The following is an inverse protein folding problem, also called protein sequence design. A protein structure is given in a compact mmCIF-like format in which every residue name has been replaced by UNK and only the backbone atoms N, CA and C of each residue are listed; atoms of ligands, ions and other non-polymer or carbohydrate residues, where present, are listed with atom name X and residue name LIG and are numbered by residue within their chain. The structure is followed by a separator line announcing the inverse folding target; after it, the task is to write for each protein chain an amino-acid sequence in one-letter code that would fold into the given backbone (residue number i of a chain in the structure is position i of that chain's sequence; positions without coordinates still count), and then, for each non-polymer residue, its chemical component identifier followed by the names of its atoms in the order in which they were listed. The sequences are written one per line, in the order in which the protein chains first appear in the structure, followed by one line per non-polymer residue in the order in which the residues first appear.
data_IF_778843741179
#
_entry.id   IF_778843741179
#
_cell.length_a   1.000
_cell.length_b   1.000
_cell.length_c   1.000
_cell.angle_alpha   90.00
_cell.angle_beta   90.00
_cell.angle_gamma   90.00
#
_symmetry.space_group_name_H-M   'P 1'
#
loop_
_entity.id
_entity.type
_entity.pdbx_description
1 polymer ?
#
# COMPACT_ATOMS: atom_id res chain seq x y z
N UNK A 1 -23.53 -21.92 7.28
CA UNK A 1 -24.41 -22.32 6.41
C UNK A 1 -25.06 -20.92 5.61
N UNK A 2 -25.44 -21.12 4.80
CA UNK A 2 -26.28 -19.96 3.92
C UNK A 2 -27.53 -19.81 4.79
N UNK A 3 -27.85 -18.36 4.42
CA UNK A 3 -28.96 -17.40 4.65
C UNK A 3 -29.76 -17.45 3.71
N UNK A 4 -31.14 -17.35 3.64
CA UNK A 4 -32.30 -16.98 2.68
C UNK A 4 -33.07 -15.87 3.30
N UNK A 5 -33.10 -15.03 2.13
CA UNK A 5 -34.00 -13.60 2.43
C UNK A 5 -35.14 -13.51 1.47
N UNK A 6 -36.41 -13.86 1.78
CA UNK A 6 -37.54 -13.64 1.02
C UNK A 6 -38.13 -12.69 1.44
N UNK A 7 -38.72 -11.89 0.19
CA UNK A 7 -39.48 -10.54 0.62
C UNK A 7 -40.64 -10.63 -0.69
N UNK A 8 -41.77 -10.29 -0.16
CA UNK A 8 -42.79 -9.80 -1.28
C UNK A 8 -42.66 -9.04 -2.84
N UNK A 9 -42.25 -7.92 -2.61
CA UNK A 9 -41.89 -7.28 -3.21
C UNK A 9 -40.49 -6.69 -3.39
N UNK A 10 -39.57 -6.24 -4.39
CA UNK A 10 -38.61 -5.73 -4.24
C UNK A 10 -38.66 -4.09 -5.33
N UNK A 11 -38.28 -2.94 -4.70
CA UNK A 11 -37.77 -1.88 -5.06
C UNK A 11 -36.21 -1.28 -4.99
N UNK A 12 -35.58 -1.65 -6.12
CA UNK A 12 -34.22 -1.28 -5.78
C UNK A 12 -34.22 0.34 -6.31
N UNK A 13 -33.39 1.28 -5.19
CA UNK A 13 -33.29 2.76 -5.22
C UNK A 13 -32.52 2.66 -4.82
N UNK A 14 -31.12 2.04 -4.89
CA UNK A 14 -29.85 2.27 -4.67
C UNK A 14 -28.86 2.27 -3.57
N UNK A 15 -29.37 0.99 -2.43
CA UNK A 15 -29.32 0.24 -1.63
C UNK A 15 -27.83 -0.87 -2.16
N UNK A 16 -27.47 -1.61 -1.44
CA UNK A 16 -26.92 -2.69 -1.48
C UNK A 16 -26.79 -3.82 -0.75
N UNK A 17 -27.07 -4.68 -1.21
CA UNK A 17 -27.97 -6.55 -0.69
C UNK A 17 -26.16 -7.22 -0.27
N UNK A 18 -25.43 -8.09 0.57
CA UNK A 18 -24.42 -8.29 0.93
C UNK A 18 -24.97 -10.13 1.09
N UNK A 19 -24.48 -11.06 -0.45
CA UNK A 19 -24.67 -12.02 0.15
C UNK A 19 -23.00 -12.73 0.11
N UNK A 20 -23.31 -13.53 1.18
CA UNK A 20 -22.41 -14.98 1.93
C UNK A 20 -22.67 -15.55 0.33
N UNK A 21 -21.03 -16.14 -0.33
CA UNK A 21 -20.78 -17.20 -1.71
C UNK A 21 -19.69 -17.74 -1.39
N UNK A 22 -19.98 -19.09 -0.99
CA UNK A 22 -18.82 -19.95 -1.57
C UNK A 22 -17.72 -19.43 -2.75
N UNK A 23 -16.77 -19.23 -2.68
CA UNK A 23 -16.36 -19.22 -3.78
C UNK A 23 -15.62 -20.44 -4.49
N UNK A 24 -15.55 -21.63 -3.77
CA UNK A 24 -14.99 -22.80 -4.63
C UNK A 24 -15.90 -23.73 -5.03
N UNK A 25 -17.65 -23.60 -4.93
CA UNK A 25 -18.30 -24.50 -5.17
C UNK A 25 -19.53 -23.44 -5.72
N UNK A 26 -20.22 -24.02 -6.16
CA UNK A 26 -22.00 -23.43 -7.13
C UNK A 26 -22.93 -23.69 -6.40
N UNK A 27 -23.65 -22.65 -6.37
CA UNK A 27 -24.69 -23.14 -5.80
C UNK A 27 -24.96 -23.02 -4.02
N UNK A 28 -23.47 -22.50 -3.76
CA UNK A 28 -22.92 -22.59 -2.45
C UNK A 28 -23.14 -20.61 -2.03
N UNK A 29 -24.38 -20.44 -1.97
CA UNK A 29 -24.35 -18.80 -1.69
C UNK A 29 -26.04 -18.37 -0.75
N UNK A 30 -26.48 -17.47 0.04
CA UNK A 30 -27.02 -16.49 0.27
C UNK A 30 -27.95 -16.56 -1.17
N UNK A 31 -29.08 -16.88 -0.65
CA UNK A 31 -30.27 -16.56 -2.05
C UNK A 31 -31.23 -15.71 -1.67
N UNK A 32 -31.97 -14.77 -2.42
CA UNK A 32 -32.79 -13.34 -2.27
C UNK A 32 -34.23 -14.30 -3.72
N UNK A 33 -35.15 -14.02 -2.65
CA UNK A 33 -36.69 -14.37 -3.03
C UNK A 33 -37.06 -13.56 -2.98
N UNK A 34 -37.42 -13.07 -4.30
CA UNK A 34 -38.75 -12.09 -4.51
C UNK A 34 -40.21 -12.76 -5.18
N UNK A 35 -40.99 -13.12 -4.08
CA UNK A 35 -41.98 -13.40 -4.83
C UNK A 35 -43.26 -13.09 -5.08
N UNK A 36 -43.07 -12.09 -5.59
CA UNK A 36 -44.17 -11.18 -6.55
C UNK A 36 -42.93 -10.14 -7.60
N UNK A 37 -42.91 -8.58 -7.21
CA UNK A 37 -42.28 -8.19 -8.04
C UNK A 37 -41.09 -7.48 -7.71
N UNK A 38 -40.39 -7.41 -8.74
CA UNK A 38 -39.08 -6.55 -8.62
C UNK A 38 -38.93 -5.56 -9.48
N UNK A 39 -38.50 -4.14 -9.17
CA UNK A 39 -38.50 -2.90 -9.85
C UNK A 39 -37.17 -2.09 -9.64
N UNK A 40 -36.60 -1.14 -10.38
CA UNK A 40 -35.23 -0.67 -10.25
C UNK A 40 -34.62 -1.32 -10.31
N UNK A 41 -33.34 -0.57 -9.53
CA UNK A 41 -31.80 -1.20 -9.76
C UNK A 41 -31.24 -1.62 -8.07
N UNK A 42 -31.07 -2.81 -8.13
CA UNK A 42 -30.65 -3.10 -7.09
C UNK A 42 -28.87 -3.82 -6.96
N UNK A 43 -28.46 -2.88 -6.03
CA UNK A 43 -26.49 -3.90 -6.25
C UNK A 43 -26.77 -4.62 -4.93
N UNK A 44 -25.97 -5.74 -5.28
CA UNK A 44 -25.17 -7.27 -4.83
C UNK A 44 -23.69 -7.03 -4.71
N UNK A 45 -23.39 -6.77 -3.36
CA UNK A 45 -22.16 -7.11 -3.28
C UNK A 45 -22.06 -8.70 -2.67
N UNK A 46 -20.94 -9.15 -3.20
CA UNK A 46 -20.70 -10.63 -2.93
C UNK A 46 -19.31 -10.53 -1.57
N UNK A 47 -19.50 -11.45 -0.72
CA UNK A 47 -18.95 -11.52 0.50
C UNK A 47 -18.39 -13.27 0.39
N UNK A 48 -16.93 -13.21 -0.31
CA UNK A 48 -16.34 -14.59 -0.14
C UNK A 48 -16.50 -15.03 1.79
N UNK A 49 -16.51 -16.57 1.59
CA UNK A 49 -16.63 -16.69 2.92
C UNK A 49 -15.80 -17.86 2.85
N UNK A 50 -15.19 -19.14 2.38
CA UNK A 50 -14.21 -19.84 2.05
C UNK A 50 -13.59 -19.91 0.91
N UNK A 51 -12.81 -18.93 0.34
CA UNK A 51 -11.93 -19.01 -0.04
C UNK A 51 -10.78 -19.34 0.10
N UNK A 52 -10.07 -19.67 -1.16
CA UNK A 52 -8.64 -19.97 -1.31
C UNK A 52 -7.62 -19.13 -0.46
N UNK A 53 -6.92 -19.53 0.60
CA UNK A 53 -5.54 -18.83 1.09
C UNK A 53 -5.89 -17.47 2.01
N UNK A 54 -7.11 -16.98 2.32
CA UNK A 54 -8.13 -15.99 2.76
C UNK A 54 -7.86 -14.97 2.10
N UNK A 55 -7.96 -15.22 0.31
CA UNK A 55 -8.22 -14.02 -0.45
C UNK A 55 -9.63 -13.99 -0.50
N UNK A 56 -9.93 -12.56 -0.66
CA UNK A 56 -11.66 -11.98 -0.75
C UNK A 56 -12.17 -12.48 -1.94
N UNK A 57 -11.33 -13.00 -2.78
CA UNK A 57 -12.11 -12.78 -3.98
C UNK A 57 -12.41 -14.27 -4.44
N UNK A 58 -13.49 -14.24 -5.29
CA UNK A 58 -14.50 -15.49 -5.91
C UNK A 58 -13.07 -16.33 -7.11
N UNK A 59 -13.66 -17.77 -6.52
CA UNK A 59 -12.92 -18.74 -7.40
C UNK A 59 -13.75 -18.94 -8.82
N UNK A 60 -13.49 -19.62 -9.60
CA UNK A 60 -14.11 -19.41 -11.17
C UNK A 60 -15.18 -20.83 -10.43
N UNK A 61 -15.06 -21.38 -9.68
CA UNK A 61 -15.98 -22.79 -9.32
C UNK A 61 -17.63 -22.58 -8.92
N UNK A 62 -17.26 -20.88 -8.49
CA UNK A 62 -18.51 -20.58 -7.85
C UNK A 62 -19.61 -19.70 -9.18
N UNK A 63 -18.74 -20.08 -10.55
CA UNK A 63 -19.66 -19.69 -11.51
C UNK A 63 -20.68 -20.19 -11.84
N UNK A 64 -22.42 -19.84 -12.31
CA UNK A 64 -23.16 -20.41 -12.03
C UNK A 64 -24.68 -20.45 -10.93
N UNK A 65 -24.06 -19.64 -9.87
CA UNK A 65 -24.43 -19.81 -8.56
C UNK A 65 -25.62 -18.84 -8.67
N UNK A 66 -26.85 -19.44 -8.48
CA UNK A 66 -28.00 -18.52 -8.29
C UNK A 66 -27.88 -17.45 -7.26
N UNK A 67 -28.33 -16.30 -7.29
CA UNK A 67 -28.28 -15.84 -6.27
C UNK A 67 -29.54 -14.89 -5.75
N UNK A 68 -30.27 -14.47 -6.81
CA UNK A 68 -31.94 -14.71 -6.28
C UNK A 68 -32.63 -15.36 -7.60
N UNK A 69 -33.88 -15.23 -7.17
CA UNK A 69 -35.08 -16.08 -7.91
C UNK A 69 -36.44 -14.61 -7.74
N UNK A 70 -36.44 -14.62 -8.78
CA UNK A 70 -37.92 -13.64 -8.59
C UNK A 70 -38.84 -14.13 -9.55
N UNK A 71 -40.07 -13.79 -8.94
CA UNK A 71 -41.43 -13.96 -10.05
C UNK A 71 -41.70 -13.06 -11.23
N UNK A 72 -41.84 -11.54 -10.99
CA UNK A 72 -42.09 -10.77 -11.96
C UNK A 72 -41.30 -9.90 -11.71
N UNK A 73 -40.09 -9.94 -12.96
CA UNK A 73 -38.69 -9.01 -12.99
C UNK A 73 -38.92 -8.43 -13.59
N UNK A 74 -38.77 -6.89 -13.23
CA UNK A 74 -39.08 -5.74 -14.14
C UNK A 74 -38.15 -5.03 -13.54
N UNK A 75 -37.22 -5.52 -12.85
CA UNK A 75 -35.74 -4.43 -12.69
C UNK A 75 -34.47 -5.33 -12.66
N UNK A 76 -33.83 -5.08 -12.63
CA UNK A 76 -31.84 -5.08 -12.90
C UNK A 76 -31.12 -5.02 -11.41
N UNK A 77 -30.58 -6.46 -11.36
CA UNK A 77 -29.45 -6.46 -10.31
C UNK A 77 -28.29 -6.27 -11.03
N UNK A 78 -27.19 -5.49 -10.25
CA UNK A 78 -26.24 -5.15 -10.73
C UNK A 78 -25.17 -5.55 -9.43
N UNK A 79 -23.79 -6.12 -9.81
CA UNK A 79 -22.45 -6.68 -9.10
C UNK A 79 -21.99 -5.30 -8.63
N UNK A 80 -21.20 -5.15 -7.68
CA UNK A 80 -20.38 -4.70 -7.02
C UNK A 80 -19.00 -4.91 -7.05
N UNK A 81 -17.94 -4.46 -7.51
CA UNK A 81 -16.48 -5.07 -7.68
C UNK A 81 -16.15 -5.42 -6.41
N UNK A 82 -15.25 -6.24 -6.39
CA UNK A 82 -14.90 -6.87 -4.89
C UNK A 82 -13.56 -6.62 -4.98
N UNK A 83 -12.70 -5.96 -3.95
CA UNK A 83 -10.95 -6.19 -3.91
C UNK A 83 -10.56 -6.82 -3.36
N UNK A 84 -9.72 -7.54 -3.98
CA UNK A 84 -9.11 -9.24 -3.02
C UNK A 84 -7.54 -8.60 -2.42
N UNK A 85 -6.70 -8.97 -2.25
CA UNK A 85 -5.37 -8.47 -1.55
C UNK A 85 -4.77 -8.28 -3.03
N UNK A 86 -4.91 -9.25 -4.17
CA UNK A 86 -3.75 -8.60 -5.63
C UNK A 86 -4.48 -8.09 -6.49
N UNK A 87 -5.62 -8.21 -6.50
CA UNK A 87 -6.74 -7.72 -7.49
C UNK A 87 -8.21 -7.37 -7.07
N UNK A 88 -8.20 -6.36 -8.33
CA UNK A 88 -9.92 -6.53 -8.12
C UNK A 88 -10.47 -7.55 -9.13
N UNK A 89 -12.08 -7.39 -8.23
CA UNK A 89 -12.68 -8.34 -9.50
C UNK A 89 -14.16 -7.41 -9.97
N UNK A 90 -14.52 -7.90 -11.20
CA UNK A 90 -15.55 -7.41 -12.10
C UNK A 90 -16.35 -8.68 -11.80
N UNK A 91 -17.85 -8.44 -11.25
CA UNK A 91 -18.88 -9.31 -11.68
C UNK A 91 -19.68 -9.51 -12.55
N UNK A 92 -20.13 -9.71 -13.53
CA UNK A 92 -21.41 -9.84 -14.44
C UNK A 92 -22.08 -10.65 -13.86
N UNK A 93 -23.39 -10.37 -13.94
CA UNK A 93 -24.59 -11.00 -13.42
C UNK A 93 -25.63 -11.61 -14.92
N UNK A 94 -25.77 -12.41 -14.82
CA UNK A 94 -26.75 -13.30 -16.30
C UNK A 94 -28.18 -13.27 -15.36
N UNK A 95 -28.97 -13.81 -16.44
CA UNK A 95 -30.42 -14.33 -15.98
C UNK A 95 -30.79 -15.06 -17.59
N UNK A 96 -31.89 -16.12 -16.13
CA UNK A 96 -32.39 -17.55 -16.99
C UNK A 96 -33.37 -17.71 -16.48
N UNK A 97 -34.65 -18.51 -17.52
CA UNK A 97 -35.75 -18.83 -16.69
C UNK A 97 -35.70 -19.61 -15.56
N UNK A 98 -36.24 -19.60 -14.70
CA UNK A 98 -36.09 -19.91 -13.45
C UNK A 98 -36.32 -21.30 -13.15
N UNK A 99 -35.97 -22.54 -12.77
CA UNK A 99 -36.35 -23.98 -12.51
C UNK A 99 -36.58 -24.02 -10.80
N UNK A 100 -36.87 -22.92 -10.22
CA UNK A 100 -37.54 -23.01 -8.64
C UNK A 100 -38.89 -22.69 -9.17
N UNK A 101 -40.31 -23.63 -8.33
CA UNK A 101 -41.46 -23.40 -8.21
C UNK A 101 -41.78 -22.19 -7.55
N UNK A 102 -42.61 -21.32 -8.46
CA UNK A 102 -43.45 -19.86 -8.43
C UNK A 102 -42.27 -19.02 -8.51
N UNK A 103 -41.48 -19.31 -9.59
CA UNK A 103 -40.13 -18.23 -10.00
C UNK A 103 -40.16 -18.24 -11.28
N UNK A 104 -39.76 -16.81 -12.00
CA UNK A 104 -39.63 -17.03 -13.57
C UNK A 104 -38.61 -16.72 -14.05
N UNK A 105 -37.24 -16.01 -13.38
CA UNK A 105 -36.13 -15.95 -13.31
C UNK A 105 -35.11 -15.56 -12.51
N UNK A 106 -33.90 -16.78 -12.55
CA UNK A 106 -33.04 -16.61 -11.30
C UNK A 106 -32.09 -15.91 -11.84
N UNK A 107 -31.50 -15.37 -10.89
CA UNK A 107 -29.99 -14.40 -11.34
C UNK A 107 -28.99 -15.45 -11.16
N UNK A 108 -27.64 -15.33 -11.69
CA UNK A 108 -27.00 -15.67 -11.54
C UNK A 108 -25.02 -15.41 -12.08
N UNK A 109 -24.83 -15.64 -11.06
CA UNK A 109 -22.88 -15.18 -11.34
C UNK A 109 -22.29 -15.94 -13.03
N UNK A 110 -22.49 -14.89 -13.71
CA UNK A 110 -22.22 -15.18 -15.02
C UNK A 110 -20.97 -14.86 -15.22
N UNK A 111 -20.21 -14.02 -14.85
CA UNK A 111 -18.78 -14.21 -15.01
C UNK A 111 -17.83 -13.40 -13.91
N UNK A 112 -16.42 -13.62 -13.72
CA UNK A 112 -15.81 -13.08 -12.90
C UNK A 112 -14.69 -12.65 -13.65
N UNK A 113 -13.97 -11.36 -13.57
CA UNK A 113 -13.08 -10.48 -14.07
C UNK A 113 -12.26 -10.22 -13.33
N UNK A 114 -10.42 -10.83 -13.55
CA UNK A 114 -9.58 -10.25 -12.54
C UNK A 114 -9.00 -8.78 -13.13
N UNK A 115 -9.43 -7.50 -12.42
CA UNK A 115 -8.71 -6.82 -12.98
C UNK A 115 -7.41 -6.37 -12.59
N UNK A 116 -6.00 -6.33 -13.79
CA UNK A 116 -4.64 -6.19 -13.00
C UNK A 116 -4.49 -4.87 -12.11
N UNK A 117 -3.68 -5.35 -11.40
CA UNK A 117 -3.09 -4.10 -10.45
C UNK A 117 -2.86 -3.20 -10.96
N UNK A 118 -2.06 -2.80 -12.55
CA UNK A 118 -1.74 -2.02 -13.31
C UNK A 118 -2.45 -1.23 -13.67
N UNK A 119 -4.22 -1.43 -13.86
CA UNK A 119 -4.71 -0.46 -14.53
C UNK A 119 -6.16 -0.12 -12.99
N UNK A 120 -6.37 -1.10 -12.03
CA UNK A 120 -6.92 -0.86 -10.51
C UNK A 120 -5.83 -1.48 -9.48
N UNK A 121 -4.78 -0.76 -8.86
CA UNK A 121 -4.41 -1.34 -7.99
C UNK A 121 -5.13 -1.92 -6.16
N UNK A 122 -4.86 -2.31 -5.45
CA UNK A 122 -5.99 -2.45 -4.75
C UNK A 122 -5.34 -1.91 -3.25
N UNK A 123 -5.77 -1.49 -1.85
CA UNK A 123 -5.55 -0.94 -0.96
C UNK A 123 -4.00 -1.98 -0.77
N UNK A 124 -3.81 -3.09 -0.35
CA UNK A 124 -2.90 -4.08 -0.23
C UNK A 124 -1.06 -3.92 -1.47
N UNK A 125 -1.69 -3.57 -2.76
CA UNK A 125 -0.36 -3.26 -3.35
C UNK A 125 -0.24 -2.45 -3.15
N UNK A 126 -0.96 -1.05 -3.15
CA UNK A 126 -0.89 0.57 -2.70
C UNK A 126 -0.25 0.32 -1.78
N UNK A 127 0.00 -0.35 -0.69
CA UNK A 127 0.45 -0.12 0.45
C UNK A 127 1.65 -0.92 0.74
N UNK A 128 2.30 -1.93 -0.14
CA UNK A 128 3.72 -2.60 -0.32
C UNK A 128 4.24 -2.20 -1.81
N UNK A 129 4.04 -1.24 -2.62
CA UNK A 129 4.64 -0.42 -2.76
C UNK A 129 5.06 0.89 -2.31
N UNK A 130 3.99 1.45 -1.74
CA UNK A 130 4.80 2.61 -0.33
C UNK A 130 5.74 2.17 0.20
N UNK A 131 5.61 0.60 0.71
CA UNK A 131 6.66 0.61 1.59
C UNK A 131 8.00 0.35 0.84
N UNK A 132 7.93 -0.33 -0.31
CA UNK A 132 9.01 -0.78 -1.33
C UNK A 132 9.81 1.53 -1.53
N UNK A 133 8.88 2.22 -1.79
CA UNK A 133 9.15 3.65 -1.96
C UNK A 133 9.47 4.24 -0.92
N UNK A 134 9.24 4.01 0.31
CA UNK A 134 9.62 4.58 1.77
C UNK A 134 11.43 4.32 1.67
N UNK A 135 12.08 3.05 1.07
CA UNK A 135 13.00 2.93 1.30
C UNK A 135 14.36 3.80 0.53
N UNK A 136 13.77 4.40 -0.84
CA UNK A 136 14.68 5.34 -1.76
C UNK A 136 14.50 6.27 -1.00
N UNK A 137 13.54 6.85 -0.66
CA UNK A 137 13.25 8.45 0.53
C UNK A 137 14.08 8.22 1.50
N UNK A 138 14.05 7.51 2.27
CA UNK A 138 14.99 6.64 3.67
C UNK A 138 16.41 7.05 2.83
N UNK A 139 16.83 6.45 2.34
CA UNK A 139 18.03 6.72 1.65
C UNK A 139 18.65 8.03 0.55
N UNK A 140 18.07 8.73 -0.07
CA UNK A 140 17.60 9.83 0.17
C UNK A 140 18.19 10.85 0.86
N UNK A 141 17.40 10.68 2.15
CA UNK A 141 17.33 11.92 3.05
C UNK A 141 19.00 11.56 3.77
N UNK A 142 19.34 10.72 4.06
CA UNK A 142 20.23 9.88 4.81
C UNK A 142 21.84 11.08 3.45
N UNK A 143 21.52 11.34 2.60
CA UNK A 143 22.62 11.79 1.46
C UNK A 143 22.51 13.29 1.83
N UNK A 144 21.71 13.91 1.67
CA UNK A 144 21.33 15.36 1.94
C UNK A 144 21.53 16.01 3.45
N UNK A 145 21.86 15.05 4.22
CA UNK A 145 22.14 15.10 5.59
C UNK A 145 24.04 15.45 5.87
N UNK A 146 24.29 14.42 5.08
CA UNK A 146 25.77 14.76 5.30
C UNK A 146 26.53 15.84 4.24
N UNK A 147 25.20 16.59 3.00
CA UNK A 147 26.22 17.60 2.62
C UNK A 147 25.81 18.97 3.41
N UNK A 148 25.08 18.69 4.51
CA UNK A 148 25.18 19.72 5.42
C UNK A 148 25.95 20.19 6.16
N UNK A 149 27.15 19.16 6.53
CA UNK A 149 27.81 19.13 7.19
C UNK A 149 29.10 20.08 6.37
N UNK A 150 29.09 19.01 5.44
CA UNK A 150 30.13 19.74 4.70
C UNK A 150 29.77 21.01 4.32
N UNK A 151 28.92 21.64 4.16
CA UNK A 151 28.32 23.45 4.03
C UNK A 151 28.73 24.17 5.54
N UNK A 152 28.94 23.38 6.29
CA UNK A 152 29.50 23.83 7.42
C UNK A 152 30.98 24.45 7.59
N UNK A 153 31.85 23.24 7.23
CA UNK A 153 33.07 22.88 7.06
C UNK A 153 33.68 24.46 5.94
N UNK A 154 32.95 24.44 4.77
CA UNK A 154 33.16 25.87 3.90
C UNK A 154 32.72 26.86 4.67
N UNK A 155 32.07 27.28 6.14
CA UNK A 155 32.13 28.61 6.27
C UNK A 155 33.02 28.44 8.21
N UNK A 156 33.18 27.48 8.51
CA UNK A 156 34.36 27.44 9.49
C UNK A 156 35.51 26.96 10.02
N UNK A 157 36.62 27.80 8.37
CA UNK A 157 37.48 27.36 8.22
C UNK A 157 38.54 27.66 8.90
N UNK A 158 38.36 28.03 10.13
CA UNK A 158 39.41 27.40 11.34
C UNK A 158 40.03 26.92 11.71
N UNK A 159 38.77 25.55 12.20
CA UNK A 159 38.77 24.61 12.74
C UNK A 159 40.20 23.82 12.42
N UNK A 160 40.65 22.96 12.61
CA UNK A 160 42.26 22.15 12.26
C UNK A 160 41.61 19.98 12.41
N UNK A 161 40.67 20.07 13.42
CA UNK A 161 39.99 18.96 13.28
C UNK A 161 38.37 18.99 14.50
N UNK A 162 38.02 18.46 14.40
CA UNK A 162 36.87 17.95 15.41
C UNK A 162 35.90 16.71 15.67
N UNK A 163 35.15 16.60 16.62
CA UNK A 163 34.68 16.05 16.77
C UNK A 163 32.76 16.52 16.64
N UNK A 164 31.74 16.17 15.94
CA UNK A 164 30.78 16.86 15.78
C UNK A 164 29.60 15.68 16.14
N UNK A 165 28.15 15.96 16.68
CA UNK A 165 27.39 15.71 16.98
C UNK A 165 25.83 16.24 16.23
N UNK A 166 25.34 15.52 15.63
CA UNK A 166 24.08 16.38 15.19
C UNK A 166 22.61 15.18 15.57
N UNK A 167 21.73 15.83 15.41
CA UNK A 167 20.35 15.14 15.59
C UNK A 167 19.39 16.26 15.04
N UNK A 168 18.34 14.78 14.43
CA UNK A 168 17.76 15.90 12.88
C UNK A 168 16.58 15.29 13.25
N UNK A 169 15.38 15.29 13.58
CA UNK A 169 13.70 14.99 13.28
C UNK A 169 13.38 15.34 11.93
N UNK A 170 12.72 14.87 11.26
CA UNK A 170 11.63 14.98 10.19
C UNK A 170 10.78 14.27 9.59
N UNK A 171 9.63 15.03 8.86
CA UNK A 171 9.19 14.41 8.11
C UNK A 171 8.79 13.93 6.61
N UNK A 172 9.18 12.64 5.90
CA UNK A 172 8.64 12.53 4.70
C UNK A 172 7.28 11.91 4.44
N UNK A 173 6.76 12.20 3.27
CA UNK A 173 5.62 11.65 2.94
C UNK A 173 5.79 12.08 1.20
N UNK A 174 4.48 11.11 0.50
CA UNK A 174 3.60 11.30 -0.53
C UNK A 174 2.34 11.40 -0.50
N UNK A 175 1.67 12.03 -1.05
CA UNK A 175 0.00 12.27 -0.75
C UNK A 175 -0.64 11.42 -1.84
N UNK A 176 -0.08 11.13 -3.01
CA UNK A 176 -0.33 10.81 -4.87
C UNK A 176 0.28 9.47 -4.79
N UNK A 177 -0.42 8.20 -5.22
CA UNK A 177 -0.40 6.90 -6.17
C UNK A 177 0.84 6.20 -4.63
N UNK A 178 0.45 5.23 -4.42
CA UNK A 178 1.13 4.69 -3.21
C UNK A 178 1.81 5.97 -1.80
N UNK A 179 1.15 6.18 -1.43
CA UNK A 179 0.75 7.47 -0.28
C UNK A 179 1.07 6.27 0.48
N UNK A 180 2.79 7.23 1.09
CA UNK A 180 3.16 7.05 2.90
C UNK A 180 3.31 8.62 3.54
N UNK A 181 3.16 8.51 4.55
CA UNK A 181 4.19 9.33 5.65
C UNK A 181 4.91 8.50 6.63
N UNK A 182 6.39 9.34 6.88
CA UNK A 182 6.86 8.96 7.18
C UNK A 182 7.95 9.89 8.87
N UNK A 183 7.88 9.78 9.86
CA UNK A 183 8.62 10.13 10.85
C UNK A 183 9.75 9.85 11.52
N UNK A 184 10.67 10.41 10.83
CA UNK A 184 12.26 10.07 11.75
C UNK A 184 12.64 10.83 12.19
N UNK A 185 13.69 10.24 12.80
CA UNK A 185 14.98 10.60 13.89
C UNK A 185 16.03 10.38 13.37
N UNK A 186 17.03 11.12 12.97
CA UNK A 186 18.33 11.18 12.71
C UNK A 186 19.16 11.36 13.75
N UNK A 187 20.30 10.42 14.10
CA UNK A 187 21.59 10.85 15.07
C UNK A 187 22.72 10.19 14.18
N UNK A 188 23.89 11.42 14.09
CA UNK A 188 24.98 11.67 13.46
C UNK A 188 26.13 11.72 14.17
N UNK A 189 27.20 11.04 14.17
CA UNK A 189 28.42 10.93 14.90
C UNK A 189 29.66 11.39 14.04
N UNK A 190 30.50 12.30 14.40
CA UNK A 190 31.34 12.38 12.84
C UNK A 190 32.55 13.09 13.66
N UNK A 191 33.82 12.81 13.08
CA UNK A 191 35.00 13.14 13.28
C UNK A 191 35.74 13.76 11.72
N UNK A 192 35.86 14.85 12.01
CA UNK A 192 37.40 15.45 10.44
C UNK A 192 38.08 16.34 11.56
N UNK A 193 39.39 16.40 10.10
CA UNK A 193 40.39 17.01 10.24
C UNK A 193 41.09 17.95 9.03
N UNK A 194 42.01 18.60 9.20
CA UNK A 194 42.56 19.14 7.99
C UNK A 194 43.81 18.10 7.84
N UNK A 195 43.77 17.66 6.87
CA UNK A 195 45.26 16.94 6.17
C UNK A 195 45.91 17.65 5.23
N UNK A 196 45.61 18.63 4.61
CA UNK A 196 46.18 19.49 4.15
C UNK A 196 45.91 21.07 4.31
N UNK A 197 47.05 21.97 4.40
CA UNK A 197 46.69 23.47 4.26
C UNK A 197 47.56 24.42 3.55
N UNK A 198 47.46 25.16 2.29
CA UNK A 198 48.24 25.56 1.63
C UNK A 198 47.69 27.22 1.69
N UNK A 199 48.49 28.17 1.13
CA UNK A 199 47.97 29.73 0.88
C UNK A 199 46.73 29.86 0.01
N UNK A 200 46.16 28.24 -1.40
CA UNK A 200 45.45 28.36 -2.29
C UNK A 200 44.07 27.33 -1.99
N UNK A 201 44.40 26.31 -0.70
CA UNK A 201 43.62 25.55 -0.29
C UNK A 201 43.73 25.10 1.22
N UNK A 202 42.31 24.55 1.21
CA UNK A 202 42.22 23.83 2.77
C UNK A 202 41.75 22.72 2.38
N UNK A 203 42.26 20.87 2.73
CA UNK A 203 41.73 19.86 2.68
C UNK A 203 41.50 19.28 4.44
N UNK A 204 39.91 18.85 4.01
CA UNK A 204 39.58 18.12 5.29
C UNK A 204 39.17 16.68 4.74
N UNK A 205 39.54 15.63 5.92
CA UNK A 205 38.87 14.28 5.59
C UNK A 205 37.85 13.82 6.85
N UNK A 206 37.16 13.01 6.78
CA UNK A 206 36.44 13.38 7.55
C UNK A 206 35.44 11.51 7.71
N UNK A 207 35.00 11.16 8.92
CA UNK A 207 34.27 9.70 9.29
C UNK A 207 33.36 10.30 9.95
N UNK A 208 31.99 9.24 9.56
CA UNK A 208 30.76 9.86 10.47
C UNK A 208 29.70 8.64 10.03
N UNK A 209 29.50 8.32 11.50
CA UNK A 209 28.17 7.27 11.37
C UNK A 209 27.02 7.90 11.78
N UNK A 210 25.95 7.39 11.19
CA UNK A 210 24.55 7.79 11.12
C UNK A 210 23.56 6.08 11.39
N UNK A 211 22.51 6.79 12.54
CA UNK A 211 21.75 5.80 12.64
C UNK A 211 20.15 7.00 12.57
N UNK A 212 18.83 6.29 12.18
CA UNK A 212 17.95 6.98 11.76
C UNK A 212 16.99 5.70 12.16
N UNK A 213 16.29 6.28 12.94
CA UNK A 213 14.95 5.83 13.36
C UNK A 213 13.62 5.99 12.98
N UNK A 214 12.90 5.78 12.20
CA UNK A 214 11.72 6.09 12.02
C UNK A 214 9.96 5.53 12.39
N UNK A 215 9.29 5.79 11.70
CA UNK A 215 7.70 4.55 12.16
C UNK A 215 7.02 5.82 10.47
N UNK A 216 6.32 4.97 10.12
CA UNK A 216 5.88 5.01 8.53
C UNK A 216 4.05 4.86 8.71
N UNK A 217 3.29 5.28 8.11
CA UNK A 217 1.76 5.24 7.55
C UNK A 217 1.44 4.75 6.48
N UNK A 218 0.93 4.14 6.10
CA UNK A 218 0.50 3.68 4.58
C UNK A 218 -1.11 3.77 4.40
N UNK A 219 -1.83 3.73 3.67
CA UNK A 219 -3.20 3.75 3.14
C UNK A 219 -4.13 2.74 4.28
N UNK A 220 -3.43 0.82 4.43
CA UNK A 220 -4.08 0.22 4.99
C UNK A 220 -2.84 -0.67 6.30
N UNK A 221 -2.35 0.52 6.91
CA UNK A 221 -1.54 -0.27 7.81
C UNK A 221 -0.47 0.93 7.94
N UNK A 222 1.10 0.25 8.69
CA UNK A 222 1.94 0.99 9.69
C UNK A 222 3.40 0.49 8.95
N UNK A 223 4.22 0.51 9.82
CA UNK A 223 5.63 0.15 9.64
C UNK A 223 6.82 0.98 10.27
N UNK A 224 7.79 0.34 10.51
CA UNK A 224 9.00 0.83 11.60
C UNK A 224 10.17 0.75 10.36
N UNK A 225 10.77 1.81 10.65
CA UNK A 225 12.28 1.15 9.57
C UNK A 225 13.47 1.67 10.40
N UNK A 226 14.43 1.35 10.05
CA UNK A 226 15.54 1.91 10.59
C UNK A 226 16.42 2.09 9.47
N UNK A 227 17.56 2.81 9.57
CA UNK A 227 18.71 3.01 8.69
C UNK A 227 20.48 3.26 9.70
N UNK A 228 21.49 2.26 8.98
CA UNK A 228 22.50 2.13 9.60
C UNK A 228 23.32 2.57 9.00
N UNK A 229 24.63 3.79 8.95
CA UNK A 229 25.88 3.98 7.81
C UNK A 229 26.71 4.33 8.36
N UNK A 230 27.58 4.05 7.79
CA UNK A 230 29.12 4.54 8.18
C UNK A 230 29.38 5.66 6.46
N UNK A 231 29.81 6.65 6.79
CA UNK A 231 30.43 7.62 5.69
C UNK A 231 31.92 8.23 5.81
N UNK A 232 32.48 8.17 5.14
CA UNK A 232 33.76 8.99 4.18
C UNK A 232 33.90 9.91 4.01
N UNK A 233 34.28 11.17 4.13
CA UNK A 233 34.26 12.76 2.94
C UNK A 233 35.41 13.15 3.32
N UNK A 234 35.53 13.86 1.95
CA UNK A 234 37.00 14.81 1.79
C UNK A 234 36.23 15.86 1.18
N UNK A 235 36.43 17.20 1.64
CA UNK A 235 36.46 18.23 1.15
C UNK A 235 37.70 18.95 0.74
N UNK A 236 37.49 19.74 -0.06
CA UNK A 236 38.85 20.84 -1.02
C UNK A 236 38.13 22.57 -1.17
N UNK A 237 38.39 23.06 -0.06
CA UNK A 237 38.05 24.73 -0.22
C UNK A 237 38.95 25.60 -0.65
N UNK A 238 38.99 26.00 -1.90
CA UNK A 238 40.40 26.87 -2.49
C UNK A 238 39.71 28.22 -2.04
N UNK A 239 40.74 29.08 -1.96
CA UNK A 239 40.97 30.48 -1.55
C UNK A 239 40.00 31.24 -2.41
N UNK A 240 39.96 31.39 -4.01
CA UNK A 240 38.91 31.69 -4.63
C UNK A 240 37.39 31.32 -4.25
N UNK A 241 36.94 30.80 -3.50
CA UNK A 241 36.03 30.30 -2.99
C UNK A 241 35.16 29.27 -3.68
N UNK A 242 35.95 28.30 -4.40
CA UNK A 242 35.63 27.05 -5.29
C UNK A 242 36.01 25.72 -4.13
N UNK A 243 35.24 25.13 -4.05
CA UNK A 243 35.47 23.64 -3.54
C UNK A 243 34.86 22.26 -4.32
N UNK A 244 35.50 20.89 -3.86
CA UNK A 244 35.15 19.85 -4.13
C UNK A 244 34.68 19.42 -3.26
N UNK A 245 33.64 18.33 -3.00
CA UNK A 245 33.08 17.58 -1.89
C UNK A 245 33.17 16.21 -2.28
N UNK A 246 33.66 15.43 -1.88
CA UNK A 246 33.59 13.83 -2.34
C UNK A 246 32.82 12.83 -1.17
N UNK A 247 32.14 12.10 -1.26
CA UNK A 247 31.86 11.68 -0.08
C UNK A 247 31.09 9.78 -0.53
N UNK A 248 31.77 9.27 0.12
CA UNK A 248 31.83 7.33 -0.17
C UNK A 248 30.78 6.97 1.26
N UNK A 249 29.53 6.82 0.99
CA UNK A 249 28.61 5.98 2.23
C UNK A 249 28.09 4.84 1.78
N UNK A 250 28.29 4.18 2.75
CA UNK A 250 27.39 2.63 2.63
C UNK A 250 26.69 2.65 4.20
N UNK A 251 25.37 2.40 3.52
CA UNK A 251 24.22 2.03 4.28
C UNK A 251 23.30 0.85 4.06
N UNK A 252 22.91 0.56 5.60
CA UNK A 252 22.18 -0.52 5.09
C UNK A 252 20.50 0.06 5.86
N UNK A 253 19.65 -0.59 5.11
CA UNK A 253 18.31 0.16 5.31
C UNK A 253 17.21 -1.61 5.98
N UNK A 254 16.45 -1.03 6.57
CA UNK A 254 15.43 -1.81 7.03
C UNK A 254 14.19 -1.44 7.00
N UNK A 255 12.83 -2.05 6.90
CA UNK A 255 11.68 -1.69 6.50
C UNK A 255 10.62 -2.41 7.16
N UNK A 256 10.33 -3.05 8.00
CA UNK A 256 9.41 -3.40 8.70
C UNK A 256 7.68 -2.94 8.48
N UNK A 257 6.60 -3.83 7.90
CA UNK A 257 5.46 -3.37 7.73
C UNK A 257 4.42 -4.18 7.89
N UNK A 258 3.33 -3.76 8.06
CA UNK A 258 1.85 -4.43 8.64
C UNK A 258 1.34 -3.61 7.64
N UNK A 259 0.55 -4.45 6.82
CA UNK A 259 -0.90 -3.91 6.20
C UNK A 259 -2.10 -5.20 6.11
N UNK A 260 -2.99 -4.20 5.81
CA UNK A 260 -4.32 -5.43 6.09
C UNK A 260 -5.16 -5.28 4.68
N UNK A 261 -5.62 -6.31 4.31
CA UNK A 261 -6.61 -5.88 3.13
C UNK A 261 -7.95 -5.78 3.34
N UNK A 262 -9.10 -5.74 2.49
CA UNK A 262 -10.28 -5.21 2.63
C UNK A 262 -11.29 -6.30 3.29
N UNK A 263 -10.03 -7.61 4.00
CA UNK A 263 -11.04 -8.29 4.93
C UNK A 263 -10.75 -8.46 6.15
N UNK A 264 -9.50 -7.30 6.13
CA UNK A 264 -9.06 -7.24 7.77
C UNK A 264 -7.80 -8.06 8.19
N UNK A 265 -7.35 -9.17 6.95
CA UNK A 265 -6.37 -10.23 6.98
C UNK A 265 -5.04 -9.29 7.06
N UNK A 266 -4.21 -9.84 8.10
CA UNK A 266 -3.08 -9.46 8.09
C UNK A 266 -2.17 -9.84 7.19
N UNK A 267 -1.61 -9.06 6.39
CA UNK A 267 0.14 -8.95 5.84
C UNK A 267 1.20 -8.22 6.20
N UNK A 268 2.09 -8.72 6.62
CA UNK A 268 3.38 -8.73 7.23
C UNK A 268 4.53 -8.66 6.21
N UNK A 269 5.57 -7.51 6.08
CA UNK A 269 6.82 -8.39 5.42
C UNK A 269 7.94 -7.72 6.28
N UNK A 270 9.14 -8.04 5.43
CA UNK A 270 10.41 -6.98 6.09
C UNK A 270 10.90 -6.66 5.11
N UNK A 271 11.85 -5.87 4.76
CA UNK A 271 12.59 -4.89 3.46
C UNK A 271 13.93 -5.16 3.95
N UNK A 272 14.52 -5.59 3.66
CA UNK A 272 16.51 -5.14 4.20
C UNK A 272 16.99 -4.97 2.85
#
# INVERSE_FOLDING_TARGET
AFSTLKTESLNGSGGTIILDVDGTAVDQADKLYVTDTFTGTQALKLHEINGRDNDPTLGKDALGTILASVNTNNGTFTAVDGEGSLFWQRYELGQQASTTGGYTTDWYLKEIENISPAERPTTTVESVLAAGALNYYTWRSENDKLMQRMGELRHNGDAVKGVWFRVNGSKIGRSVCWGFENKYTAYELGYDEVIKRTDDFVRYNGVALNYTDGSSSYRSGNGENDAKAISFYGIQIGSKGHYLDVVFKISRLANDFTVYDSNANKITSELD
#
